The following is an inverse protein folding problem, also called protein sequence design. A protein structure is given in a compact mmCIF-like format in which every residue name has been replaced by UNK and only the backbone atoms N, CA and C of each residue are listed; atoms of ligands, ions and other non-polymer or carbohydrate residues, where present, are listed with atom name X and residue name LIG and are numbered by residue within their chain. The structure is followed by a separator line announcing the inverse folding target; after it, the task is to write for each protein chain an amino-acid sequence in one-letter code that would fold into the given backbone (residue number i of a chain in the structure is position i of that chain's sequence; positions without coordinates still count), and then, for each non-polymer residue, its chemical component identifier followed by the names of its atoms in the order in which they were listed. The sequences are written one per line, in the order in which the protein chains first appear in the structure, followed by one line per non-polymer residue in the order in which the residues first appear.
data_IF_522767016662
#
_entry.id   IF_522767016662
#
_cell.length_a   1.000
_cell.length_b   1.000
_cell.length_c   1.000
_cell.angle_alpha   90.00
_cell.angle_beta   90.00
_cell.angle_gamma   90.00
#
_symmetry.space_group_name_H-M   'P 1'
#
loop_
_entity.id
_entity.type
_entity.pdbx_description
1 polymer ?
#
# COMPACT_ATOMS: atom_id res chain seq x y z
N UNK A 1 -7.67 2.23 17.79
CA UNK A 1 -7.95 1.01 16.29
C UNK A 1 -7.46 1.04 15.69
N UNK A 2 -6.84 -0.59 14.94
CA UNK A 2 -5.92 -0.29 14.01
C UNK A 2 -6.64 0.11 12.52
N UNK A 3 -6.20 0.48 10.93
CA UNK A 3 -6.63 0.56 10.36
C UNK A 3 -7.53 -0.33 9.67
N UNK A 4 -7.74 -1.75 9.35
CA UNK A 4 -8.12 -2.70 9.44
C UNK A 4 -9.94 -2.83 10.22
N UNK A 5 -9.61 -1.92 11.68
CA UNK A 5 -10.70 -2.47 12.03
C UNK A 5 -11.59 -1.05 11.81
N UNK A 6 -11.12 -0.26 11.76
CA UNK A 6 -11.64 1.38 10.95
C UNK A 6 -11.80 0.99 9.52
N UNK A 7 -11.90 0.37 9.17
CA UNK A 7 -12.80 -0.04 7.38
C UNK A 7 -13.38 -1.12 7.71
N UNK A 8 -13.23 -2.20 8.59
CA UNK A 8 -14.66 -2.95 9.03
C UNK A 8 -15.81 -2.28 9.65
N UNK A 9 -15.38 -1.51 10.13
CA UNK A 9 -16.67 -0.51 10.94
C UNK A 9 -17.06 0.18 10.00
N UNK A 10 -16.47 1.01 8.85
CA UNK A 10 -17.16 2.04 8.11
C UNK A 10 -17.94 0.92 6.92
N UNK A 11 -17.30 0.11 6.36
CA UNK A 11 -18.08 -0.85 5.43
C UNK A 11 -19.44 -1.28 5.97
N UNK A 12 -19.65 -2.06 7.48
CA UNK A 12 -20.59 -2.83 8.28
C UNK A 12 -21.70 -1.13 8.73
N UNK A 13 -21.14 -0.23 8.49
CA UNK A 13 -22.16 0.76 8.59
C UNK A 13 -22.79 1.61 7.96
N UNK A 14 -22.00 1.73 6.48
CA UNK A 14 -22.36 2.79 5.20
C UNK A 14 -21.88 1.47 4.06
N UNK A 15 -22.74 0.47 3.80
CA UNK A 15 -22.84 -0.90 2.82
C UNK A 15 -22.33 -0.13 1.71
N UNK A 16 -23.03 0.84 0.86
CA UNK A 16 -23.13 1.28 -0.34
C UNK A 16 -21.92 2.28 -0.31
N UNK A 17 -20.74 2.57 0.03
CA UNK A 17 -19.50 3.17 0.01
C UNK A 17 -18.41 2.43 -0.68
N UNK A 18 -18.73 0.80 -0.79
CA UNK A 18 -17.61 0.02 -1.13
C UNK A 18 -18.47 -0.20 -2.77
N UNK A 19 -17.58 -0.40 -3.82
CA UNK A 19 -17.58 -0.69 -4.88
C UNK A 19 -16.59 -1.58 -5.50
N UNK A 20 -16.87 -2.76 -6.39
CA UNK A 20 -15.85 -3.66 -6.44
C UNK A 20 -15.38 -3.37 -8.16
N UNK A 21 -14.05 -2.48 -8.33
CA UNK A 21 -13.37 -2.34 -9.32
C UNK A 21 -13.29 -3.61 -10.36
N UNK A 22 -14.03 -3.95 -11.65
CA UNK A 22 -14.31 -4.47 -12.67
C UNK A 22 -13.09 -4.46 -14.01
N UNK A 23 -12.65 -5.40 -14.29
CA UNK A 23 -12.19 -4.69 -16.01
C UNK A 23 -13.00 -4.61 -16.54
N UNK A 24 -14.13 -4.88 -16.42
CA UNK A 24 -15.27 -4.22 -17.48
C UNK A 24 -15.58 -2.60 -17.44
N UNK A 25 -16.26 -2.57 -16.15
CA UNK A 25 -16.65 -1.48 -16.12
C UNK A 25 -15.74 -0.18 -15.34
N UNK A 26 -14.42 -0.74 -14.91
CA UNK A 26 -13.39 -0.22 -14.17
C UNK A 26 -13.93 1.15 -13.55
N UNK A 27 -12.89 1.72 -12.98
CA UNK A 27 -13.00 2.79 -12.00
C UNK A 27 -13.97 4.10 -12.72
N UNK A 28 -15.08 5.36 -12.42
CA UNK A 28 -15.24 6.49 -13.07
C UNK A 28 -13.75 6.70 -13.23
N UNK A 29 -13.95 8.15 -14.20
CA UNK A 29 -12.88 8.36 -15.01
C UNK A 29 -12.41 9.24 -13.76
N UNK A 30 -11.18 9.31 -13.56
CA UNK A 30 -10.34 9.39 -12.48
C UNK A 30 -8.70 10.81 -12.67
N UNK A 31 -9.12 11.92 -12.95
CA UNK A 31 -7.82 12.84 -13.37
C UNK A 31 -6.86 12.74 -12.96
N UNK A 32 -6.69 12.52 -11.23
CA UNK A 32 -5.63 12.42 -10.69
C UNK A 32 -5.31 11.46 -9.41
N UNK A 33 -4.32 10.73 -9.79
CA UNK A 33 -3.88 8.92 -9.30
C UNK A 33 -2.81 9.59 -8.24
N UNK A 34 -2.69 9.36 -7.28
CA UNK A 34 -2.30 9.74 -5.49
C UNK A 34 -1.62 7.94 -5.10
N UNK A 35 -0.33 7.68 -5.24
CA UNK A 35 0.62 6.41 -4.77
C UNK A 35 0.91 6.54 -3.19
N UNK A 36 0.30 5.70 -2.61
CA UNK A 36 1.95 5.77 -0.94
C UNK A 36 2.61 4.68 -1.65
N UNK A 37 3.66 4.88 -1.81
CA UNK A 37 5.09 4.01 -2.29
C UNK A 37 5.08 2.96 -1.16
N UNK A 38 4.65 3.42 -0.01
CA UNK A 38 5.54 2.53 1.27
C UNK A 38 4.77 1.33 1.00
N UNK A 39 3.51 1.62 1.16
CA UNK A 39 2.53 0.32 1.05
C UNK A 39 3.04 -0.66 -0.21
N UNK A 40 3.42 -0.01 -1.20
CA UNK A 40 3.23 -0.81 -2.02
C UNK A 40 4.83 -1.79 -1.91
N UNK A 41 5.82 -0.85 -1.66
CA UNK A 41 7.13 -1.82 -1.62
C UNK A 41 6.98 -2.66 -0.72
N UNK A 42 6.44 -2.06 0.86
CA UNK A 42 5.97 -3.33 1.73
C UNK A 42 5.72 -4.47 1.08
N UNK A 43 4.37 -4.41 0.43
CA UNK A 43 3.83 -5.22 0.04
C UNK A 43 4.29 -6.37 -1.28
N UNK A 44 5.04 -5.76 -1.99
CA UNK A 44 6.13 -6.33 -3.51
C UNK A 44 7.31 -6.95 -2.29
N UNK A 45 7.48 -6.66 -1.25
CA UNK A 45 9.11 -7.40 -0.19
C UNK A 45 8.58 -8.56 0.25
N UNK A 46 7.68 -7.94 1.45
CA UNK A 46 7.56 -8.54 2.96
C UNK A 46 5.96 -9.74 2.01
N UNK A 47 5.28 -9.78 1.08
CA UNK A 47 4.01 -10.25 1.11
C UNK A 47 4.32 -11.94 1.43
N UNK A 48 4.54 -12.42 2.54
CA UNK A 48 3.33 -13.28 2.79
C UNK A 48 4.65 -14.82 1.73
N UNK A 49 5.83 -14.56 1.81
CA UNK A 49 6.23 -15.91 1.24
C UNK A 49 7.69 -15.93 2.15
N UNK A 50 7.56 -17.18 2.36
CA UNK A 50 8.37 -17.27 3.52
C UNK A 50 9.89 -17.29 3.39
N UNK A 51 10.26 -17.88 1.66
CA UNK A 51 11.77 -18.34 2.08
C UNK A 51 12.71 -17.51 0.70
N UNK A 52 11.96 -16.60 -0.21
CA UNK A 52 12.61 -16.41 -1.27
C UNK A 52 13.23 -14.76 -0.65
N UNK A 53 14.36 -14.94 -0.50
CA UNK A 53 15.76 -13.83 -0.70
C UNK A 53 15.43 -13.10 -1.93
N UNK A 54 14.34 -12.28 -2.54
CA UNK A 54 14.59 -11.59 -4.08
C UNK A 54 15.60 -10.19 -3.94
N UNK A 55 16.57 -10.63 -5.12
CA UNK A 55 17.47 -9.55 -5.94
C UNK A 55 16.72 -8.43 -5.61
N UNK A 56 17.67 -7.33 -5.60
CA UNK A 56 17.18 -5.52 -5.00
C UNK A 56 16.53 -5.57 -6.87
N UNK A 57 17.07 -6.17 -7.97
CA UNK A 57 16.39 -6.07 -9.64
C UNK A 57 15.02 -6.51 -9.21
N UNK A 58 14.83 -7.87 -8.80
CA UNK A 58 13.82 -8.67 -8.69
C UNK A 58 12.68 -8.12 -7.93
N UNK A 59 12.88 -7.09 -7.05
CA UNK A 59 12.05 -6.57 -6.09
C UNK A 59 11.61 -5.21 -6.65
N UNK A 60 12.71 -4.51 -7.66
CA UNK A 60 12.00 -3.32 -8.36
C UNK A 60 11.03 -3.74 -9.57
N UNK A 61 11.47 -5.02 -9.91
CA UNK A 61 10.49 -5.45 -11.30
C UNK A 61 8.93 -5.61 -10.54
N UNK A 62 8.80 -6.48 -9.62
CA UNK A 62 7.91 -6.37 -8.96
C UNK A 62 6.82 -5.17 -8.44
N UNK A 63 7.97 -4.17 -8.06
CA UNK A 63 7.08 -2.96 -7.84
C UNK A 63 6.64 -2.11 -9.03
N UNK A 64 7.41 -2.35 -10.05
CA UNK A 64 6.76 -1.73 -11.52
C UNK A 64 5.64 -2.51 -11.63
N UNK A 65 6.20 -4.22 -12.00
CA UNK A 65 4.63 -4.76 -12.49
C UNK A 65 3.33 -4.18 -11.77
N UNK A 66 3.48 -4.06 -10.44
CA UNK A 66 2.32 -3.43 -9.62
C UNK A 66 1.76 -2.02 -9.64
N UNK A 67 2.89 -0.99 -10.19
CA UNK A 67 2.57 0.11 -10.82
C UNK A 67 2.12 -0.29 -11.50
N UNK A 68 2.30 -0.91 -13.09
CA UNK A 68 1.53 -0.87 -14.55
C UNK A 68 0.22 -1.49 -13.99
N UNK A 69 -0.31 -2.13 -13.10
CA UNK A 69 -1.22 -2.51 -12.74
C UNK A 69 -1.98 -1.31 -12.79
N UNK A 70 -1.60 -0.68 -11.54
CA UNK A 70 -2.55 -0.25 -10.97
C UNK A 70 -3.09 1.21 -11.97
N UNK A 71 -2.23 1.49 -12.57
CA UNK A 71 -2.19 2.87 -14.03
C UNK A 71 -2.99 2.08 -14.72
N UNK A 72 -2.90 0.70 -15.46
CA UNK A 72 -4.13 0.24 -15.98
C UNK A 72 -5.30 -0.01 -15.90
N UNK A 73 -5.47 -0.15 -14.38
CA UNK A 73 -7.14 -0.33 -14.09
C UNK A 73 -7.63 1.37 -13.96
N UNK A 74 -6.70 2.06 -13.71
CA UNK A 74 -7.32 4.06 -13.10
C UNK A 74 -7.27 4.00 -14.06
N UNK A 75 -5.98 4.67 -15.21
CA UNK A 75 -6.09 5.16 -16.20
C UNK A 75 -6.29 6.66 -15.56
N UNK A 76 -5.38 7.22 -15.08
CA UNK A 76 -5.29 8.74 -14.38
C UNK A 76 -5.36 9.68 -15.54
N UNK A 77 -6.06 10.67 -16.02
CA UNK A 77 -6.12 11.41 -17.08
C UNK A 77 -5.10 12.94 -17.36
N UNK A 78 -4.49 13.45 -16.16
CA UNK A 78 -3.77 14.74 -15.84
C UNK A 78 -2.55 14.21 -15.05
N UNK A 79 -2.71 13.86 -13.20
CA UNK A 79 -1.47 13.33 -12.95
C UNK A 79 -1.67 12.12 -12.38
N UNK A 80 -0.21 11.80 -12.26
CA UNK A 80 0.59 10.34 -11.59
C UNK A 80 0.80 10.77 -10.14
N UNK A 81 1.03 10.89 -9.33
CA UNK A 81 1.91 11.72 -8.12
C UNK A 81 2.24 10.31 -7.19
N UNK A 82 3.65 9.52 -7.53
CA UNK A 82 4.24 8.94 -6.31
C UNK A 82 4.66 9.29 -4.85
N UNK A 83 4.79 9.00 -3.59
CA UNK A 83 4.78 9.46 -2.99
C UNK A 83 5.92 8.11 -1.75
N UNK A 84 7.09 8.87 -1.97
CA UNK A 84 7.77 7.69 -0.80
C UNK A 84 7.90 8.84 0.52
N UNK A 85 7.61 8.37 1.67
CA UNK A 85 8.14 9.11 2.80
C UNK A 85 9.34 9.59 3.35
N UNK A 86 9.48 10.56 2.97
CA UNK A 86 10.56 11.54 3.59
C UNK A 86 10.97 11.10 5.11
N UNK A 87 11.86 12.20 5.94
CA UNK A 87 11.75 12.09 7.31
C UNK A 87 10.86 13.04 7.97
N UNK A 88 10.07 12.20 8.73
CA UNK A 88 8.95 12.31 9.17
C UNK A 88 8.85 12.90 10.68
N UNK A 89 8.34 13.76 11.46
CA UNK A 89 8.16 14.56 12.53
C UNK A 89 8.17 13.43 13.61
N UNK A 90 8.67 14.10 14.80
CA UNK A 90 9.31 13.42 16.00
C UNK A 90 7.80 12.52 16.35
N UNK A 91 6.86 13.40 16.18
CA UNK A 91 5.64 12.07 16.92
C UNK A 91 5.50 10.77 16.11
N UNK A 92 5.70 11.67 14.84
CA UNK A 92 5.90 9.61 14.12
C UNK A 92 7.03 8.77 13.66
N UNK A 93 7.67 9.25 14.30
CA UNK A 93 9.27 8.71 14.33
C UNK A 93 9.38 7.64 15.83
N UNK A 94 8.55 8.52 16.85
CA UNK A 94 8.49 7.74 18.32
C UNK A 94 7.70 6.44 17.99
N UNK A 95 6.17 6.50 16.75
CA UNK A 95 5.43 5.75 16.82
C UNK A 95 6.16 4.67 15.87
N UNK A 96 6.94 4.93 14.91
CA UNK A 96 7.70 4.31 13.87
C UNK A 96 8.57 3.05 14.86
N UNK A 97 9.43 3.96 15.64
CA UNK A 97 10.09 3.49 16.57
C UNK A 97 9.58 2.07 17.21
N UNK A 98 8.78 2.39 18.01
CA UNK A 98 7.90 1.30 19.26
C UNK A 98 7.97 0.43 18.21
N UNK A 99 7.12 0.32 17.34
CA UNK A 99 6.50 -0.64 16.02
C UNK A 99 7.52 -1.45 15.36
N UNK A 100 9.03 -0.74 15.26
CA UNK A 100 9.93 -1.64 14.76
C UNK A 100 10.67 -2.35 16.15
N UNK A 101 10.82 -1.89 17.27
CA UNK A 101 11.32 -2.09 18.11
C UNK A 101 10.31 -3.61 18.75
N UNK A 102 9.05 -3.41 18.59
CA UNK A 102 8.10 -4.40 18.52
C UNK A 102 8.26 -5.99 17.95
N UNK A 103 8.26 -5.28 16.93
CA UNK A 103 8.39 -6.28 15.55
C UNK A 103 9.80 -7.35 15.38
N UNK A 104 10.48 -6.10 15.94
CA UNK A 104 12.34 -7.08 15.97
C UNK A 104 11.72 -8.45 17.13
N UNK A 105 11.27 -7.87 18.26
CA UNK A 105 11.79 -8.82 19.64
C UNK A 105 10.96 -10.01 19.04
N UNK A 106 9.44 -9.69 18.56
CA UNK A 106 8.23 -10.75 18.07
C UNK A 106 9.23 -11.53 17.12
N UNK A 107 10.33 -11.59 16.40
CA UNK A 107 11.13 -12.07 15.05
C UNK A 107 12.22 -13.06 16.26
N UNK A 108 12.71 -12.39 17.27
CA UNK A 108 13.43 -13.35 18.06
C UNK A 108 12.90 -14.40 19.10
N UNK A 109 11.72 -14.12 18.99
CA UNK A 109 10.70 -15.05 19.90
C UNK A 109 10.32 -16.26 19.15
#
# INVERSE_FOLDING_TARGET
MGIPKFYRWLSERYPLLNQKVTATEGPPEIDNLYLDMNGIIHNCTHANQREVKLGEDDMMLRIFDYIDKLIQIIKPQKLLFMAIDGCAPRAKMNQQRSRRFKSAKEAEE
#
